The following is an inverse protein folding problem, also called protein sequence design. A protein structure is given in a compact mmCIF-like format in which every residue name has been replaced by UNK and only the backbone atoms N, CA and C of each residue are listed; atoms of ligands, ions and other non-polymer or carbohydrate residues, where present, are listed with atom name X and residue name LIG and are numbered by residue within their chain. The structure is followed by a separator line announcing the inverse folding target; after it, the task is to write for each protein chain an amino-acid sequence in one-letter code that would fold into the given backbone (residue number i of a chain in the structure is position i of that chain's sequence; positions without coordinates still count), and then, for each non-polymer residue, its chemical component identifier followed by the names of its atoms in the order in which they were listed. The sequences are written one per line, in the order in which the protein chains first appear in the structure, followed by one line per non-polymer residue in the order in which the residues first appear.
data_IF_846711388295
#
_entry.id   IF_846711388295
#
_cell.length_a   1.000
_cell.length_b   1.000
_cell.length_c   1.000
_cell.angle_alpha   90.00
_cell.angle_beta   90.00
_cell.angle_gamma   90.00
#
_symmetry.space_group_name_H-M   'P 1'
#
loop_
_entity.id
_entity.type
_entity.pdbx_description
1 polymer ?
#
# COMPACT_ATOMS: atom_id res chain seq x y z
N UNK A 1 10.86 8.28 74.03
CA UNK A 1 12.14 8.48 73.64
C UNK A 1 11.66 8.18 71.84
N UNK A 2 12.27 9.29 71.13
CA UNK A 2 11.90 9.06 69.12
C UNK A 2 13.06 9.36 68.90
N UNK A 3 14.00 8.79 69.13
CA UNK A 3 15.01 9.00 67.85
C UNK A 3 15.09 9.60 66.82
N UNK A 4 14.74 10.82 66.19
CA UNK A 4 14.81 11.68 65.18
C UNK A 4 16.03 11.08 63.98
N UNK A 5 15.81 10.19 63.24
CA UNK A 5 16.75 9.78 62.59
C UNK A 5 16.74 11.16 61.39
N UNK A 6 17.78 12.38 61.64
CA UNK A 6 17.64 13.03 60.58
C UNK A 6 18.53 12.20 59.49
N UNK A 7 17.77 12.22 58.02
CA UNK A 7 18.19 12.27 56.83
C UNK A 7 19.07 13.62 56.42
N UNK A 8 20.07 13.44 56.57
CA UNK A 8 21.25 14.27 55.93
C UNK A 8 21.43 14.15 54.41
N UNK A 9 20.51 15.14 54.29
CA UNK A 9 20.45 15.39 52.62
C UNK A 9 22.22 16.00 51.69
N UNK A 10 22.70 14.71 51.42
CA UNK A 10 24.04 15.13 50.97
C UNK A 10 23.74 16.75 49.92
N UNK A 11 24.33 17.47 49.79
CA UNK A 11 24.62 18.82 48.91
C UNK A 11 24.47 18.14 47.52
N UNK A 12 23.78 18.82 46.74
CA UNK A 12 24.09 18.78 45.26
C UNK A 12 25.19 19.32 45.13
N UNK A 13 26.05 18.14 44.07
CA UNK A 13 27.52 18.46 43.49
C UNK A 13 27.42 20.16 42.86
N UNK A 14 28.21 20.79 43.18
CA UNK A 14 28.56 22.50 42.95
C UNK A 14 29.00 21.82 41.52
N UNK A 15 29.40 23.21 40.56
CA UNK A 15 29.39 22.83 39.49
C UNK A 15 30.76 22.80 39.04
N UNK A 16 31.63 23.41 39.86
CA UNK A 16 33.19 23.24 40.42
C UNK A 16 33.57 21.96 40.52
N UNK A 17 32.81 20.79 41.09
CA UNK A 17 33.44 19.64 40.77
C UNK A 17 33.00 18.81 39.25
N UNK A 18 32.20 19.47 38.97
CA UNK A 18 32.29 19.27 37.05
C UNK A 18 33.22 19.41 36.49
N UNK A 19 33.79 20.40 36.63
CA UNK A 19 34.59 20.92 35.51
C UNK A 19 36.31 20.04 36.20
N UNK A 20 36.37 19.58 37.37
CA UNK A 20 37.58 19.08 37.89
C UNK A 20 37.44 17.84 37.31
N UNK A 21 35.79 17.36 37.42
CA UNK A 21 35.97 16.08 36.78
C UNK A 21 36.78 15.67 35.38
N UNK A 22 36.12 16.92 34.75
CA UNK A 22 36.25 17.11 33.09
C UNK A 22 38.10 17.35 32.91
N UNK A 23 38.44 17.63 33.79
CA UNK A 23 39.75 17.90 33.52
C UNK A 23 41.02 16.63 34.35
N UNK A 24 40.65 16.00 35.26
CA UNK A 24 40.95 14.71 35.69
C UNK A 24 40.78 13.15 34.76
N UNK A 25 39.73 13.07 34.14
CA UNK A 25 39.23 12.57 33.14
C UNK A 25 39.91 12.37 31.32
N UNK A 26 40.75 13.79 31.49
CA UNK A 26 41.09 13.98 29.89
C UNK A 26 41.07 13.05 28.63
N UNK A 27 40.26 13.68 28.28
CA UNK A 27 38.95 13.30 26.95
C UNK A 27 38.13 12.16 27.06
N UNK A 28 38.61 11.05 28.09
CA UNK A 28 37.25 10.17 28.64
C UNK A 28 36.14 10.61 28.73
N UNK A 29 35.78 11.78 29.82
CA UNK A 29 34.70 12.55 29.95
C UNK A 29 33.87 13.11 28.79
N UNK A 30 34.38 13.18 27.41
CA UNK A 30 34.10 13.74 26.66
C UNK A 30 33.47 12.68 25.74
N UNK A 31 34.66 11.44 25.59
CA UNK A 31 33.60 10.42 24.74
C UNK A 31 32.54 9.93 25.66
N UNK A 32 32.86 9.81 26.93
CA UNK A 32 31.02 9.44 27.92
C UNK A 32 30.10 10.15 27.54
N UNK A 33 30.10 11.54 27.62
CA UNK A 33 29.10 12.73 27.32
C UNK A 33 28.47 12.84 25.87
N UNK A 34 29.48 12.25 25.19
CA UNK A 34 29.20 12.23 23.48
C UNK A 34 28.20 11.20 23.42
N UNK A 35 29.19 9.67 23.83
CA UNK A 35 27.97 8.38 23.84
C UNK A 35 26.95 8.69 23.95
N UNK A 36 26.73 9.20 25.64
CA UNK A 36 24.99 9.78 26.06
C UNK A 36 24.18 10.49 24.98
N UNK A 37 24.72 11.55 24.55
CA UNK A 37 23.93 12.33 23.86
C UNK A 37 23.40 11.76 22.43
N UNK A 38 24.31 10.93 21.47
CA UNK A 38 24.40 10.18 20.61
C UNK A 38 23.39 9.00 20.22
N UNK A 39 23.39 8.09 21.67
CA UNK A 39 22.72 7.28 22.11
C UNK A 39 21.57 7.12 22.78
N UNK A 40 21.47 8.38 23.90
CA UNK A 40 19.73 8.52 23.72
C UNK A 40 18.98 9.60 22.59
N UNK A 41 19.69 10.29 21.63
CA UNK A 41 18.74 10.69 20.54
C UNK A 41 18.48 9.28 19.55
N UNK A 42 19.50 8.16 19.97
CA UNK A 42 19.07 7.15 18.29
C UNK A 42 17.92 6.53 19.12
N UNK A 43 17.66 6.58 20.31
CA UNK A 43 16.88 5.69 21.13
C UNK A 43 15.53 6.51 21.27
N UNK A 44 15.76 7.83 21.26
CA UNK A 44 14.40 8.71 21.14
C UNK A 44 13.54 8.75 19.85
N UNK A 45 14.74 8.31 18.79
CA UNK A 45 14.33 8.62 17.61
C UNK A 45 13.71 6.82 17.62
N UNK A 46 14.33 6.12 17.55
CA UNK A 46 14.03 4.63 17.62
C UNK A 46 12.75 4.38 18.27
N UNK A 47 12.25 5.40 19.33
CA UNK A 47 11.04 5.11 20.57
C UNK A 47 10.12 5.59 19.54
N UNK A 48 9.59 6.35 18.44
CA UNK A 48 8.91 6.92 18.16
C UNK A 48 8.17 6.19 17.12
N UNK A 49 7.02 6.46 16.81
CA UNK A 49 6.13 5.61 15.38
C UNK A 49 6.64 5.73 14.58
N UNK A 50 7.24 6.76 13.91
CA UNK A 50 7.63 7.92 12.84
C UNK A 50 9.63 7.26 12.81
N UNK A 51 10.07 6.47 13.52
CA UNK A 51 11.43 6.02 13.79
C UNK A 51 12.17 6.60 12.02
N UNK A 52 11.29 5.85 11.27
CA UNK A 52 12.23 5.77 10.05
C UNK A 52 12.29 6.66 9.34
N UNK A 53 11.43 7.50 9.43
CA UNK A 53 11.22 8.93 8.92
C UNK A 53 12.54 9.93 9.64
N UNK A 54 12.65 9.87 10.92
CA UNK A 54 13.32 10.21 11.94
C UNK A 54 14.94 10.40 11.52
N UNK A 55 15.08 8.81 11.01
CA UNK A 55 16.38 8.44 11.30
C UNK A 55 16.79 8.51 9.49
N UNK A 56 16.02 8.84 8.39
CA UNK A 56 16.18 9.20 7.05
C UNK A 56 16.79 10.38 7.05
N UNK A 57 15.81 11.56 7.84
CA UNK A 57 16.41 13.20 7.67
C UNK A 57 17.87 12.83 8.82
N UNK A 58 18.26 11.78 8.93
CA UNK A 58 19.74 11.91 9.56
C UNK A 58 20.51 10.90 9.74
N UNK A 59 20.80 10.23 8.85
CA UNK A 59 21.17 8.46 8.53
C UNK A 59 22.74 8.44 8.64
N UNK A 60 23.43 9.00 9.05
CA UNK A 60 24.68 9.23 10.06
C UNK A 60 24.73 9.29 11.99
N UNK A 61 23.10 9.26 12.23
CA UNK A 61 23.12 9.04 13.63
C UNK A 61 23.64 7.32 13.65
N UNK A 62 23.03 6.11 13.56
CA UNK A 62 23.61 5.00 13.56
C UNK A 62 24.89 4.76 13.14
N UNK A 63 25.01 5.66 12.28
CA UNK A 63 27.23 5.09 12.07
C UNK A 63 27.33 6.20 13.78
N UNK A 64 27.11 7.10 13.68
CA UNK A 64 28.34 8.37 14.69
C UNK A 64 28.18 7.37 15.98
N UNK A 65 27.13 6.74 16.53
CA UNK A 65 26.93 5.35 17.63
C UNK A 65 27.92 4.44 17.60
N UNK A 66 27.93 3.51 16.02
CA UNK A 66 28.60 3.04 15.61
C UNK A 66 29.95 3.02 16.06
N UNK A 67 30.51 4.09 15.55
CA UNK A 67 32.20 5.03 15.67
C UNK A 67 32.27 5.13 17.24
N UNK A 68 31.26 5.22 18.30
CA UNK A 68 31.38 5.78 19.53
C UNK A 68 32.13 4.39 20.24
N UNK A 69 30.97 2.95 20.02
CA UNK A 69 30.96 1.94 20.70
C UNK A 69 32.25 1.71 21.49
N UNK A 70 33.53 1.42 20.15
CA UNK A 70 34.91 0.81 20.73
C UNK A 70 35.91 1.99 21.51
N UNK A 71 35.80 3.68 20.95
CA UNK A 71 36.53 4.31 22.35
C UNK A 71 35.46 4.69 23.82
N UNK A 72 34.13 4.41 23.82
CA UNK A 72 33.39 3.89 24.91
C UNK A 72 33.76 3.03 25.90
N UNK A 73 33.72 1.76 25.01
CA UNK A 73 33.90 0.82 25.74
C UNK A 73 35.21 0.81 26.72
N UNK A 74 36.82 0.99 25.74
CA UNK A 74 37.66 1.65 26.98
C UNK A 74 37.68 2.77 27.63
N UNK A 75 36.79 3.89 27.28
CA UNK A 75 36.69 4.73 28.64
C UNK A 75 35.97 4.34 29.60
N UNK A 76 34.74 3.31 29.59
CA UNK A 76 34.16 2.66 30.59
C UNK A 76 34.89 2.14 31.19
N UNK A 77 35.85 1.06 30.80
CA UNK A 77 36.85 0.15 31.06
C UNK A 77 37.61 0.80 32.20
N UNK A 78 37.90 2.42 31.36
CA UNK A 78 39.22 3.24 32.28
C UNK A 78 38.66 4.04 33.72
N UNK A 79 37.39 3.70 33.66
CA UNK A 79 36.58 4.51 34.62
C UNK A 79 36.07 3.73 35.50
N UNK A 80 35.41 2.61 34.81
CA UNK A 80 35.51 1.68 36.00
C UNK A 80 36.49 0.88 36.63
N UNK A 81 38.08 0.74 36.33
CA UNK A 81 38.89 0.50 36.65
C UNK A 81 39.74 1.66 37.93
N UNK A 82 39.72 2.76 38.15
CA UNK A 82 39.67 4.17 38.80
C UNK A 82 38.59 4.11 39.83
N UNK A 83 37.40 4.17 39.53
CA UNK A 83 36.48 3.89 40.45
C UNK A 83 36.52 2.33 41.46
N UNK A 84 37.02 1.54 41.01
CA UNK A 84 37.61 0.93 41.63
C UNK A 84 38.81 0.62 42.86
N UNK A 85 40.02 1.49 42.54
CA UNK A 85 40.82 1.53 42.93
C UNK A 85 40.85 2.92 43.79
N UNK A 86 40.52 3.66 43.66
CA UNK A 86 40.25 5.27 44.21
C UNK A 86 38.89 4.71 45.41
N UNK A 87 38.07 4.31 45.16
CA UNK A 87 37.09 3.68 46.49
C UNK A 87 36.22 5.11 46.66
N UNK A 88 35.62 5.61 45.47
CA UNK A 88 34.94 6.79 44.84
C UNK A 88 33.68 6.48 46.00
N UNK A 89 32.48 7.32 46.61
CA UNK A 89 31.21 6.92 47.13
C UNK A 89 30.78 6.72 45.99
N UNK A 90 29.42 5.70 46.05
CA UNK A 90 28.53 5.40 45.62
C UNK A 90 27.57 6.21 45.12
N UNK A 91 27.39 7.22 45.34
CA UNK A 91 26.89 8.95 44.93
C UNK A 91 27.28 9.64 43.97
N UNK A 92 28.44 9.07 43.49
CA UNK A 92 29.66 10.00 42.82
C UNK A 92 28.86 10.14 41.27
N UNK A 93 28.94 11.28 40.41
CA UNK A 93 28.40 11.22 39.09
C UNK A 93 29.01 10.41 38.39
N UNK A 94 30.37 9.91 38.72
CA UNK A 94 30.71 8.79 37.59
C UNK A 94 29.98 7.44 38.24
N UNK A 95 29.60 7.47 38.86
CA UNK A 95 28.73 5.81 39.09
C UNK A 95 27.42 6.15 38.68
N UNK A 96 27.19 7.15 38.63
CA UNK A 96 25.48 7.42 38.32
C UNK A 96 25.67 7.35 36.08
N UNK A 97 26.56 8.52 35.89
CA UNK A 97 27.03 8.41 34.34
C UNK A 97 26.98 6.98 33.89
N UNK A 98 28.09 6.15 34.36
CA UNK A 98 28.22 4.60 33.94
C UNK A 98 27.13 3.75 34.07
N UNK A 99 26.03 3.86 35.31
CA UNK A 99 25.14 2.71 34.98
C UNK A 99 23.90 3.71 34.17
N UNK A 100 23.74 5.01 33.78
CA UNK A 100 22.76 5.16 32.53
C UNK A 100 23.41 5.02 31.32
N UNK A 101 24.76 4.99 30.79
CA UNK A 101 25.45 4.20 29.92
C UNK A 101 25.66 2.69 29.83
N UNK A 102 25.27 2.21 30.66
CA UNK A 102 24.63 0.70 30.83
C UNK A 102 23.63 0.57 30.54
N UNK A 103 22.29 1.07 31.03
CA UNK A 103 20.91 1.15 30.85
C UNK A 103 20.72 1.47 29.62
N UNK A 104 21.23 2.74 29.24
CA UNK A 104 21.09 3.10 27.83
C UNK A 104 21.62 2.06 26.70
N UNK A 105 22.48 1.33 26.88
CA UNK A 105 22.99 0.60 25.70
C UNK A 105 21.86 -0.67 25.93
N UNK A 106 21.85 -1.46 26.78
CA UNK A 106 20.57 -2.15 27.34
C UNK A 106 19.50 -1.94 26.67
N UNK A 107 18.97 -0.45 26.47
CA UNK A 107 17.38 -0.42 25.88
C UNK A 107 17.82 -0.04 24.68
N UNK A 108 18.76 0.59 24.31
CA UNK A 108 19.42 0.76 22.68
C UNK A 108 19.41 -0.93 22.13
N UNK A 109 20.04 -1.86 22.50
CA UNK A 109 20.21 -3.12 21.80
C UNK A 109 18.84 -3.72 21.40
N UNK A 110 18.45 -3.65 23.03
CA UNK A 110 16.82 -4.02 22.74
C UNK A 110 15.68 -3.59 22.19
N UNK A 111 15.84 -1.82 21.17
CA UNK A 111 14.96 -1.34 20.69
C UNK A 111 15.52 -1.40 19.65
N UNK A 112 16.80 -1.30 19.13
CA UNK A 112 17.42 -2.36 17.56
C UNK A 112 17.17 -3.41 17.01
N UNK A 113 17.16 -4.47 18.29
CA UNK A 113 16.64 -5.80 18.08
C UNK A 113 14.99 -5.99 17.51
N UNK A 114 13.89 -5.17 18.57
CA UNK A 114 12.66 -5.12 18.51
C UNK A 114 12.02 -4.27 16.70
N UNK A 115 13.07 -3.21 16.45
CA UNK A 115 13.08 -2.80 15.44
C UNK A 115 13.59 -3.52 13.66
N UNK A 116 14.62 -4.12 14.22
CA UNK A 116 14.97 -5.07 12.90
C UNK A 116 14.19 -6.27 12.79
N UNK A 117 13.65 -7.02 13.91
CA UNK A 117 12.95 -8.01 13.78
C UNK A 117 11.30 -7.90 13.28
N UNK A 118 11.04 -6.46 12.68
CA UNK A 118 9.83 -6.35 11.76
C UNK A 118 10.25 -6.50 10.55
N UNK A 119 11.48 -6.64 10.01
CA UNK A 119 11.89 -7.09 8.64
C UNK A 119 12.28 -8.39 8.70
N UNK A 120 12.98 -8.90 9.55
CA UNK A 120 13.72 -10.39 9.80
C UNK A 120 13.54 -11.10 11.19
N UNK A 121 12.59 -11.83 10.95
CA UNK A 121 12.27 -12.21 12.26
C UNK A 121 12.88 -13.46 12.86
N UNK A 122 13.81 -13.43 11.69
CA UNK A 122 14.49 -14.93 12.71
C UNK A 122 16.05 -14.61 12.89
N UNK A 123 16.53 -13.10 13.00
CA UNK A 123 17.89 -12.85 12.84
C UNK A 123 18.43 -12.40 14.22
N UNK A 124 19.41 -13.78 14.28
CA UNK A 124 20.38 -13.73 15.91
C UNK A 124 21.42 -12.93 15.69
N UNK A 125 21.94 -11.32 15.82
CA UNK A 125 22.46 -10.39 15.56
C UNK A 125 23.16 -10.03 16.65
N UNK A 126 24.73 -9.15 16.75
CA UNK A 126 25.48 -8.94 17.84
C UNK A 126 24.70 -7.36 17.82
N UNK A 127 25.08 -6.40 18.38
CA UNK A 127 24.21 -5.31 18.62
C UNK A 127 24.85 -4.16 17.22
N UNK A 128 26.22 -4.51 17.48
CA UNK A 128 27.37 -3.92 15.86
C UNK A 128 26.51 -4.42 14.87
N UNK A 129 26.08 -5.49 14.42
CA UNK A 129 25.41 -5.91 13.28
C UNK A 129 24.63 -5.69 13.16
N UNK A 130 23.28 -5.30 14.16
CA UNK A 130 22.04 -4.61 14.67
C UNK A 130 22.26 -3.42 13.73
N UNK A 131 22.90 -2.37 14.08
CA UNK A 131 23.39 -0.51 13.91
C UNK A 131 24.10 -0.96 12.27
N UNK A 132 25.17 -1.52 11.99
CA UNK A 132 25.15 -1.69 10.34
C UNK A 132 23.70 -2.17 9.64
N UNK A 133 22.98 -3.29 9.77
CA UNK A 133 22.01 -3.53 9.13
C UNK A 133 20.66 -2.25 9.36
N UNK A 134 20.53 -1.42 10.57
CA UNK A 134 19.99 -0.71 10.65
C UNK A 134 20.20 0.39 9.68
N UNK A 135 21.68 1.13 9.61
CA UNK A 135 22.02 1.96 8.74
C UNK A 135 21.72 1.47 7.44
N UNK A 136 22.27 0.60 7.00
CA UNK A 136 21.92 -0.40 5.60
C UNK A 136 20.19 0.23 5.62
N UNK A 137 19.39 -0.29 5.96
CA UNK A 137 17.69 0.03 6.23
C UNK A 137 17.12 1.12 6.00
N UNK A 138 17.95 2.21 6.69
CA UNK A 138 17.65 3.82 6.73
C UNK A 138 18.04 4.04 5.39
N UNK A 139 19.14 3.87 5.00
CA UNK A 139 19.79 4.48 3.81
C UNK A 139 19.08 3.91 2.71
N UNK A 140 18.54 3.13 2.42
CA UNK A 140 17.53 2.00 1.42
C UNK A 140 16.33 3.33 1.51
N UNK A 141 15.97 3.28 0.22
CA UNK A 141 14.76 4.71 -0.37
C UNK A 141 13.66 4.29 0.02
N UNK A 142 12.99 5.42 0.68
CA UNK A 142 11.49 5.15 0.96
C UNK A 142 10.78 4.56 -0.26
N UNK A 143 10.66 2.90 -0.13
CA UNK A 143 9.83 2.72 -0.98
C UNK A 143 8.17 3.59 -1.26
N UNK A 144 8.34 4.30 -2.65
CA UNK A 144 7.31 5.51 -2.85
C UNK A 144 5.73 4.88 -3.06
N UNK A 145 4.95 5.07 -2.87
CA UNK A 145 3.57 5.28 -3.37
C UNK A 145 3.72 5.01 -4.71
N UNK A 146 2.82 4.33 -5.41
CA UNK A 146 3.08 5.13 -7.68
C UNK A 146 2.42 5.72 -7.25
N UNK A 147 3.74 6.48 -8.18
CA UNK A 147 3.37 8.20 -8.36
C UNK A 147 2.33 8.12 -9.66
N UNK A 148 2.30 9.53 -10.93
CA UNK A 148 1.35 9.59 -11.57
C UNK A 148 2.28 8.70 -12.60
N UNK A 149 3.58 8.83 -12.70
CA UNK A 149 4.08 8.11 -13.48
C UNK A 149 4.48 6.54 -13.46
N UNK A 150 3.51 6.05 -12.68
CA UNK A 150 3.62 4.74 -12.70
C UNK A 150 1.89 4.05 -12.49
N UNK A 151 1.81 3.24 -13.18
CA UNK A 151 -0.46 2.97 -13.91
C UNK A 151 -0.05 2.40 -12.67
N UNK A 152 -1.03 2.65 -11.52
CA UNK A 152 -2.09 1.74 -10.79
C UNK A 152 -3.03 0.99 -11.48
N UNK A 153 -2.88 -0.28 -11.83
CA UNK A 153 -4.06 -1.43 -11.98
C UNK A 153 -4.86 -1.77 -11.39
N UNK A 154 -4.34 -1.34 -10.16
CA UNK A 154 -5.61 -1.76 -8.92
C UNK A 154 -5.05 -1.07 -8.15
N UNK A 155 -6.15 0.15 -7.30
CA UNK A 155 -5.97 0.38 -6.00
C UNK A 155 -6.90 -0.74 -5.15
N UNK A 156 -6.46 -0.70 -4.29
CA UNK A 156 -7.50 -1.27 -3.31
C UNK A 156 -7.03 -0.73 -1.59
N UNK A 157 -7.94 -0.82 -0.81
CA UNK A 157 -7.76 -0.88 0.67
C UNK A 157 -8.84 -1.65 1.37
N UNK A 158 -8.48 -1.98 2.68
CA UNK A 158 -9.64 -2.25 3.81
C UNK A 158 -10.46 -0.48 3.85
N UNK A 159 -11.22 -0.47 2.55
CA UNK A 159 -12.72 0.43 2.75
C UNK A 159 -13.44 -0.65 3.26
N UNK A 160 -13.71 -0.84 4.59
CA UNK A 160 -15.07 -0.57 5.27
C UNK A 160 -15.74 -0.10 4.66
N UNK A 161 -16.70 -0.06 4.13
CA UNK A 161 -17.66 0.79 3.04
C UNK A 161 -17.96 1.80 3.73
N UNK A 162 -17.73 3.14 3.18
CA UNK A 162 -17.57 4.22 4.61
C UNK A 162 -18.70 4.35 4.77
N UNK A 163 -20.10 4.38 3.61
CA UNK A 163 -21.42 4.59 3.23
C UNK A 163 -21.89 4.04 4.53
N UNK A 164 -21.92 2.55 4.69
CA UNK A 164 -22.30 1.80 5.54
C UNK A 164 -22.18 2.03 7.50
N UNK A 165 -20.31 2.33 7.52
CA UNK A 165 -19.97 2.23 8.80
C UNK A 165 -19.90 3.81 9.16
N UNK A 166 -19.76 4.72 8.30
CA UNK A 166 -19.68 6.28 8.46
C UNK A 166 -21.51 6.58 8.79
N UNK A 167 -21.99 5.88 7.84
CA UNK A 167 -23.97 5.94 8.05
C UNK A 167 -24.20 5.07 9.76
N UNK A 168 -23.40 4.36 10.21
CA UNK A 168 -23.33 3.58 11.28
C UNK A 168 -23.08 4.58 12.04
N UNK A 169 -22.11 5.47 12.15
CA UNK A 169 -21.07 6.16 13.35
C UNK A 169 -22.39 7.22 13.91
N UNK A 170 -22.83 8.30 12.25
CA UNK A 170 -23.46 8.99 12.52
C UNK A 170 -24.50 9.05 12.88
N UNK A 171 -25.13 7.75 12.81
CA UNK A 171 -26.76 7.36 13.21
C UNK A 171 -26.26 7.15 14.96
N UNK A 172 -25.55 6.41 15.60
CA UNK A 172 -25.15 5.91 16.87
C UNK A 172 -24.90 7.53 17.31
N UNK A 173 -24.63 8.63 16.29
CA UNK A 173 -23.82 9.66 16.95
C UNK A 173 -25.03 11.18 17.08
N UNK A 174 -26.22 10.45 16.38
CA UNK A 174 -27.55 11.39 15.97
C UNK A 174 -28.57 10.67 17.12
N UNK A 175 -28.55 9.14 16.59
CA UNK A 175 -30.15 8.54 17.53
C UNK A 175 -29.40 8.14 18.73
N UNK A 176 -28.20 7.67 19.21
CA UNK A 176 -28.42 7.48 20.97
C UNK A 176 -28.33 9.04 21.66
N UNK A 177 -27.86 10.26 21.07
CA UNK A 177 -28.11 11.12 22.09
C UNK A 177 -29.56 11.76 21.91
N UNK A 178 -30.48 11.64 20.68
CA UNK A 178 -31.86 11.86 20.67
C UNK A 178 -32.44 10.96 21.50
N UNK A 179 -32.38 9.85 21.67
CA UNK A 179 -33.17 8.97 22.86
C UNK A 179 -33.09 9.01 24.00
N UNK A 180 -31.59 9.34 24.49
CA UNK A 180 -30.89 9.97 25.53
C UNK A 180 -31.78 11.19 26.22
N UNK A 181 -32.02 12.07 25.39
CA UNK A 181 -32.88 13.07 26.19
C UNK A 181 -33.83 13.00 26.47
N UNK A 182 -34.61 11.81 25.68
CA UNK A 182 -35.97 11.12 26.63
C UNK A 182 -35.77 10.67 28.01
N UNK A 183 -34.60 9.76 28.18
CA UNK A 183 -34.46 9.48 29.38
C UNK A 183 -33.73 10.32 30.69
N UNK A 184 -33.32 11.86 30.51
CA UNK A 184 -32.97 12.40 31.48
C UNK A 184 -31.45 12.43 31.90
N UNK A 185 -30.71 13.23 32.77
CA UNK A 185 -29.38 13.43 33.30
C UNK A 185 -28.54 12.20 32.90
N UNK A 186 -28.84 11.42 33.40
CA UNK A 186 -28.51 9.90 33.21
C UNK A 186 -27.74 9.58 31.88
N UNK A 187 -28.69 9.63 30.94
CA UNK A 187 -28.68 9.38 29.70
C UNK A 187 -27.63 10.00 28.64
N UNK A 188 -27.25 11.32 29.54
CA UNK A 188 -26.28 12.44 28.76
C UNK A 188 -25.44 12.02 29.37
N UNK A 189 -24.82 11.51 30.52
CA UNK A 189 -23.59 10.72 31.12
C UNK A 189 -23.08 9.39 30.30
N UNK A 190 -24.15 8.46 30.38
CA UNK A 190 -23.80 7.31 29.38
C UNK A 190 -23.48 7.53 27.86
N UNK A 191 -24.21 8.73 26.85
CA UNK A 191 -23.64 8.75 25.75
C UNK A 191 -22.37 9.97 25.64
N UNK A 192 -22.12 10.67 26.92
CA UNK A 192 -20.82 11.23 26.65
C UNK A 192 -19.73 10.38 26.70
N UNK A 193 -20.05 9.10 27.43
CA UNK A 193 -18.95 8.09 27.88
C UNK A 193 -18.59 7.28 26.68
N UNK A 194 -20.09 6.72 25.97
CA UNK A 194 -19.92 6.42 24.77
C UNK A 194 -18.84 7.10 23.74
N UNK A 195 -19.59 8.53 23.73
CA UNK A 195 -18.54 9.35 22.09
C UNK A 195 -17.37 9.61 22.79
N UNK A 196 -16.86 9.93 23.99
CA UNK A 196 -15.47 9.65 24.67
C UNK A 196 -14.64 8.42 24.04
N UNK A 197 -15.01 6.94 23.96
CA UNK A 197 -14.12 5.82 24.21
C UNK A 197 -14.80 5.62 22.46
N UNK A 198 -15.89 5.74 22.31
CA UNK A 198 -15.89 5.15 20.97
C UNK A 198 -15.37 5.98 19.54
N UNK A 199 -15.26 7.35 19.97
CA UNK A 199 -14.61 7.99 19.03
C UNK A 199 -13.21 7.95 18.66
N UNK A 200 -12.25 7.68 19.76
CA UNK A 200 -10.58 7.64 19.67
C UNK A 200 -10.54 6.09 19.37
N UNK A 201 -11.73 5.35 19.77
CA UNK A 201 -11.76 3.93 18.85
C UNK A 201 -11.71 3.78 17.16
N UNK A 202 -13.17 4.40 16.97
CA UNK A 202 -13.33 4.34 15.53
C UNK A 202 -12.35 5.42 14.85
N UNK A 203 -11.91 6.32 15.30
CA UNK A 203 -10.66 7.04 14.73
C UNK A 203 -9.48 6.01 14.48
N UNK A 204 -9.11 5.09 15.44
CA UNK A 204 -7.61 4.23 15.68
C UNK A 204 -8.47 3.25 14.61
N UNK A 205 -9.38 2.72 14.40
CA UNK A 205 -9.78 1.75 13.35
C UNK A 205 -9.91 2.19 11.76
N UNK A 206 -10.25 3.56 11.81
CA UNK A 206 -10.58 4.43 10.68
C UNK A 206 -8.79 4.64 10.55
N UNK A 207 -7.86 5.11 11.18
CA UNK A 207 -6.81 4.59 10.64
C UNK A 207 -5.97 3.50 10.80
N UNK A 208 -6.30 2.44 10.98
CA UNK A 208 -5.95 1.49 10.65
C UNK A 208 -6.38 0.87 9.35
N UNK A 209 -6.10 2.13 8.13
CA UNK A 209 -6.20 1.25 6.87
C UNK A 209 -5.21 1.31 5.72
N UNK A 210 -4.93 -0.41 5.52
CA UNK A 210 -4.31 -1.13 4.72
C UNK A 210 -4.93 -0.39 3.57
N UNK A 211 -3.68 0.44 2.58
CA UNK A 211 -4.23 0.67 1.18
C UNK A 211 -3.02 -0.25 0.14
N UNK A 212 -3.21 -0.92 -0.89
CA UNK A 212 -2.95 -1.54 -1.59
C UNK A 212 -2.44 -1.19 -3.09
N UNK A 213 -1.84 -0.88 -4.07
CA UNK A 213 -1.80 -0.49 -5.33
C UNK A 213 -0.59 -1.34 -5.82
N UNK A 214 -1.46 -2.41 -6.86
CA UNK A 214 -1.03 -2.84 -7.90
C UNK A 214 -0.55 -2.73 -8.93
N UNK A 215 0.65 -2.15 -9.33
CA UNK A 215 1.62 -1.94 -10.57
C UNK A 215 1.67 -2.77 -11.39
N UNK A 216 2.22 -2.61 -12.49
CA UNK A 216 2.73 -3.86 -13.45
C UNK A 216 4.01 -4.64 -12.96
N UNK A 217 4.68 -4.03 -12.39
CA UNK A 217 6.05 -4.68 -11.44
C UNK A 217 6.00 -5.04 -10.34
N UNK A 218 5.12 -4.23 -9.34
CA UNK A 218 5.14 -4.63 -8.25
C UNK A 218 4.01 -4.60 -7.24
N UNK A 219 3.53 -5.30 -6.13
CA UNK A 219 2.31 -4.95 -5.34
C UNK A 219 3.39 -4.24 -4.31
N UNK A 220 2.67 -2.40 -3.68
CA UNK A 220 2.81 -2.17 -3.02
C UNK A 220 1.98 -1.97 -2.04
N UNK A 221 1.74 -2.10 -0.69
CA UNK A 221 0.77 -1.98 0.40
C UNK A 221 1.64 -1.06 1.44
N UNK A 222 0.78 0.06 1.91
CA UNK A 222 0.80 0.22 3.01
C UNK A 222 -0.44 0.16 4.69
N UNK A 223 0.82 -0.61 5.50
CA UNK A 223 0.21 -0.95 6.67
C UNK A 223 -0.57 -0.10 7.23
N UNK A 224 -1.30 -0.05 8.04
CA UNK A 224 -1.77 0.67 9.47
C UNK A 224 -0.68 1.40 10.01
N UNK A 225 0.42 0.97 9.90
CA UNK A 225 1.44 1.52 10.75
C UNK A 225 2.30 2.53 9.80
N UNK A 226 1.26 2.92 8.50
CA UNK A 226 2.26 3.91 7.68
C UNK A 226 3.59 3.12 6.95
N UNK A 227 4.16 1.52 7.12
CA UNK A 227 5.15 1.39 6.47
C UNK A 227 4.73 0.87 5.25
N UNK A 228 5.13 1.37 4.03
CA UNK A 228 5.27 1.03 2.60
C UNK A 228 6.03 -0.56 2.39
N UNK A 229 5.49 -1.44 2.65
CA UNK A 229 5.78 -2.84 1.98
C UNK A 229 5.59 -2.52 0.22
N UNK A 230 6.70 -3.38 -0.08
CA UNK A 230 6.65 -3.98 -1.80
C UNK A 230 6.93 -5.26 -2.05
N UNK A 231 6.18 -5.84 -3.00
CA UNK A 231 7.13 -7.32 -3.35
C UNK A 231 6.70 -7.04 -4.88
N UNK A 232 8.16 -7.23 -5.76
CA UNK A 232 8.62 -7.32 -6.92
C UNK A 232 7.37 -8.30 -7.34
N UNK A 233 6.41 -8.56 -8.35
CA UNK A 233 5.57 -9.54 -9.10
C UNK A 233 6.93 -10.34 -9.87
N UNK A 234 7.64 -9.74 -10.33
CA UNK A 234 8.64 -10.88 -11.00
C UNK A 234 9.86 -11.42 -10.41
N UNK A 235 9.43 -11.43 -9.07
CA UNK A 235 10.44 -12.19 -8.20
C UNK A 235 10.13 -13.60 -7.85
N UNK A 236 9.15 -14.13 -8.33
CA UNK A 236 8.41 -15.13 -7.51
C UNK A 236 8.39 -16.05 -6.32
N UNK A 237 8.57 -14.88 -5.21
CA UNK A 237 8.54 -14.51 -3.98
C UNK A 237 6.58 -14.08 -3.73
N UNK A 238 6.42 -13.91 -4.55
CA UNK A 238 4.43 -13.75 -4.77
C UNK A 238 3.75 -14.73 -3.45
N UNK A 239 4.06 -15.98 -4.07
CA UNK A 239 3.63 -17.23 -3.29
C UNK A 239 3.90 -17.06 -2.01
N UNK A 240 4.55 -16.45 -1.29
CA UNK A 240 4.83 -16.24 0.10
C UNK A 240 4.26 -15.96 0.96
N UNK A 241 4.14 -14.38 0.88
CA UNK A 241 3.54 -13.28 1.47
C UNK A 241 1.42 -14.06 1.52
N UNK A 242 1.50 -14.47 3.19
CA UNK A 242 0.20 -15.03 2.67
C UNK A 242 -0.30 -13.71 3.40
N UNK A 243 -1.38 -13.40 2.42
CA UNK A 243 -2.53 -12.48 2.72
C UNK A 243 -3.61 -12.58 3.41
N UNK A 244 -3.53 -12.66 4.25
CA UNK A 244 -4.57 -13.63 5.52
C UNK A 244 -5.76 -12.22 5.72
N UNK A 245 -7.24 -12.55 5.08
CA UNK A 245 -7.93 -12.22 6.06
C UNK A 245 -9.07 -10.54 5.31
N UNK A 246 -9.40 -10.46 4.05
CA UNK A 246 -10.15 -9.69 3.21
C UNK A 246 -10.78 -9.97 2.05
N UNK A 247 -11.96 -9.92 1.69
CA UNK A 247 -12.56 -10.70 0.25
C UNK A 247 -11.82 -9.41 -0.85
N UNK A 248 -11.33 -8.26 -0.56
CA UNK A 248 -10.47 -7.56 -1.55
C UNK A 248 -8.99 -8.37 -2.15
N UNK A 249 -8.53 -9.25 -0.63
CA UNK A 249 -7.61 -10.15 -0.82
C UNK A 249 -7.91 -11.06 -2.02
N UNK A 250 -8.71 -11.47 -2.20
CA UNK A 250 -9.10 -12.49 -3.21
C UNK A 250 -8.96 -12.14 -4.99
N UNK A 251 -9.91 -10.56 -5.25
CA UNK A 251 -9.75 -10.04 -6.13
C UNK A 251 -8.14 -9.97 -6.39
N UNK A 252 -7.01 -9.57 -5.54
CA UNK A 252 -5.87 -9.70 -5.37
C UNK A 252 -5.38 -10.87 -5.55
N UNK A 253 -5.44 -11.88 -4.70
CA UNK A 253 -5.23 -13.22 -5.09
C UNK A 253 -5.57 -14.18 -6.68
N UNK A 254 -6.66 -13.58 -6.99
CA UNK A 254 -7.28 -13.66 -8.73
C UNK A 254 -5.97 -13.22 -9.68
N UNK A 255 -5.83 -11.81 -9.84
CA UNK A 255 -4.68 -10.97 -10.54
C UNK A 255 -3.42 -11.70 -10.05
N UNK A 256 -2.89 -11.90 -9.39
CA UNK A 256 -1.97 -12.31 -8.83
C UNK A 256 -1.93 -13.80 -9.45
N UNK A 257 -2.73 -14.70 -9.18
CA UNK A 257 -3.00 -15.96 -9.69
C UNK A 257 -2.80 -15.91 -11.41
N UNK A 258 -3.36 -14.93 -12.16
CA UNK A 258 -3.46 -14.58 -13.53
C UNK A 258 -2.32 -14.10 -14.18
N UNK A 259 -1.69 -13.85 -13.33
CA UNK A 259 0.06 -13.17 -13.92
C UNK A 259 1.02 -14.57 -13.83
N UNK A 260 0.38 -15.42 -13.01
CA UNK A 260 1.23 -16.46 -13.15
C UNK A 260 1.14 -17.75 -14.26
N UNK A 261 0.36 -17.10 -14.94
CA UNK A 261 -0.43 -17.93 -16.51
C UNK A 261 0.33 -17.71 -17.51
N UNK A 262 0.77 -18.52 -18.40
CA UNK A 262 0.70 -17.84 -20.34
C UNK A 262 -0.85 -17.10 -20.00
N UNK A 263 -0.55 -16.55 -21.30
CA UNK A 263 0.65 -15.57 -21.44
C UNK A 263 1.01 -14.61 -20.69
N UNK A 264 0.34 -14.63 -19.89
CA UNK A 264 0.60 -13.11 -19.05
C UNK A 264 2.26 -13.39 -18.08
N UNK A 265 2.52 -14.54 -18.12
CA UNK A 265 3.80 -15.39 -17.19
C UNK A 265 5.05 -14.12 -17.88
N UNK A 266 5.74 -13.84 -16.10
CA UNK A 266 6.93 -12.81 -17.08
C UNK A 266 7.40 -11.78 -18.03
N UNK A 267 6.24 -11.24 -18.86
CA UNK A 267 6.26 -9.91 -19.21
C UNK A 267 5.96 -9.24 -18.65
N UNK A 268 7.06 -8.60 -18.70
CA UNK A 268 7.22 -7.17 -17.99
C UNK A 268 6.55 -5.88 -18.70
N UNK A 269 4.99 -6.09 -18.38
CA UNK A 269 3.64 -5.63 -18.67
C UNK A 269 3.80 -4.22 -18.72
N UNK A 270 4.35 -3.22 -20.04
CA UNK A 270 4.03 -1.75 -20.33
C UNK A 270 2.78 -1.21 -20.68
N UNK A 271 2.62 -0.07 -20.47
CA UNK A 271 1.26 0.62 -21.13
C UNK A 271 1.28 -0.03 -22.44
N UNK A 272 -0.39 -0.44 -22.75
CA UNK A 272 -0.69 -0.68 -24.21
C UNK A 272 0.05 0.49 -24.99
N UNK A 273 0.58 0.15 -25.82
CA UNK A 273 1.54 0.92 -27.14
C UNK A 273 0.62 1.41 -28.49
N UNK A 274 -0.62 0.47 -28.60
CA UNK A 274 -1.43 0.20 -29.09
C UNK A 274 -3.11 0.91 -28.68
N UNK A 275 -4.19 1.18 -29.53
CA UNK A 275 -5.13 2.18 -29.58
C UNK A 275 -6.50 0.55 -28.92
N UNK A 276 -6.46 1.55 -28.03
CA UNK A 276 -7.68 0.47 -27.38
C UNK A 276 -8.79 0.82 -26.27
N UNK A 277 -9.81 1.25 -26.40
CA UNK A 277 -10.58 1.55 -25.51
C UNK A 277 -11.66 0.46 -24.76
N UNK A 278 -11.60 0.63 -23.32
CA UNK A 278 -12.87 -0.29 -22.89
C UNK A 278 -13.53 0.12 -21.87
N UNK A 279 -14.78 0.04 -21.88
CA UNK A 279 -15.83 0.52 -20.88
C UNK A 279 -16.78 -0.31 -20.42
N UNK A 280 -17.20 -0.43 -19.01
CA UNK A 280 -18.53 -1.09 -19.18
C UNK A 280 -20.05 -0.46 -19.68
N UNK A 281 -20.43 -1.37 -20.31
CA UNK A 281 -21.77 -1.45 -21.23
C UNK A 281 -23.19 -2.16 -21.01
N UNK A 282 -24.17 -1.72 -21.38
CA UNK A 282 -25.07 -2.34 -21.24
C UNK A 282 -26.10 -2.68 -22.98
N UNK A 283 -26.34 -4.39 -23.55
CA UNK A 283 -26.73 -4.11 -24.04
C UNK A 283 -27.74 -4.36 -23.98
N UNK A 284 -28.87 -3.72 -24.55
CA UNK A 284 -30.34 -3.31 -24.63
C UNK A 284 -30.83 -4.32 -26.10
N UNK A 285 -31.46 -5.37 -25.69
CA UNK A 285 -32.35 -6.21 -27.42
C UNK A 285 -33.78 -5.26 -27.94
N UNK A 286 -33.22 -4.89 -29.43
CA UNK A 286 -34.33 -3.71 -29.91
C UNK A 286 -35.43 -4.45 -29.52
N UNK A 287 -36.46 -3.49 -28.91
CA UNK A 287 -37.80 -4.40 -28.63
C UNK A 287 -38.30 -4.21 -30.04
N UNK A 288 -39.37 -5.40 -29.90
CA UNK A 288 -40.32 -5.78 -31.05
C UNK A 288 -41.15 -5.35 -29.53
N UNK A 289 -42.00 -4.58 -30.54
CA UNK A 289 -43.15 -4.00 -29.69
C UNK A 289 -44.24 -4.64 -28.49
N UNK A 290 -43.46 -5.40 -27.79
CA UNK A 290 -44.39 -6.16 -26.87
C UNK A 290 -44.17 -6.18 -25.34
N UNK A 291 -44.73 -5.55 -24.66
CA UNK A 291 -44.80 -5.41 -23.03
C UNK A 291 -43.91 -5.98 -21.83
N UNK A 292 -43.16 -7.09 -22.60
CA UNK A 292 -42.09 -7.96 -21.72
C UNK A 292 -40.80 -8.11 -21.63
N UNK A 293 -40.49 -7.74 -20.27
CA UNK A 293 -39.31 -7.70 -19.44
C UNK A 293 -37.83 -7.31 -20.29
N UNK A 294 -37.19 -5.95 -20.16
CA UNK A 294 -35.89 -5.39 -20.73
C UNK A 294 -35.30 -6.23 -20.25
N UNK A 295 -34.59 -7.09 -21.68
CA UNK A 295 -33.47 -7.51 -21.65
C UNK A 295 -32.15 -7.08 -21.47
N UNK A 296 -31.62 -6.67 -20.57
CA UNK A 296 -30.46 -5.79 -20.32
C UNK A 296 -29.58 -6.57 -19.96
N UNK A 297 -28.28 -6.89 -20.67
CA UNK A 297 -27.39 -7.84 -20.58
C UNK A 297 -26.24 -6.69 -20.14
N UNK A 298 -25.78 -6.61 -19.14
CA UNK A 298 -24.54 -5.86 -18.41
C UNK A 298 -23.02 -6.13 -18.87
N UNK A 299 -22.37 -5.86 -19.23
CA UNK A 299 -20.71 -5.90 -19.86
C UNK A 299 -19.78 -5.28 -20.14
N UNK A 300 -18.91 -5.36 -20.75
CA UNK A 300 -17.82 -4.70 -20.43
C UNK A 300 -17.58 -4.58 -22.86
N UNK A 301 -17.46 -3.58 -23.11
CA UNK A 301 -17.30 -2.50 -24.51
C UNK A 301 -15.50 -3.15 -24.95
N UNK A 302 -15.16 -3.19 -25.86
CA UNK A 302 -14.05 -3.01 -26.04
C UNK A 302 -13.75 -2.48 -27.64
N UNK A 303 -13.26 -1.97 -27.71
CA UNK A 303 -13.07 -0.82 -28.92
C UNK A 303 -11.71 -1.04 -29.42
N UNK A 304 -11.76 -1.26 -30.71
CA UNK A 304 -10.05 -1.60 -31.17
C UNK A 304 -10.28 -1.23 -32.86
N UNK A 305 -9.27 -0.35 -33.58
CA UNK A 305 -8.82 -0.07 -35.11
C UNK A 305 -10.22 -1.20 -35.82
N UNK A 306 -11.26 -0.76 -36.35
CA UNK A 306 -11.57 -1.69 -37.27
C UNK A 306 -12.79 -2.88 -36.78
N UNK A 307 -12.54 -2.88 -35.55
CA UNK A 307 -13.70 -3.86 -34.98
C UNK A 307 -14.14 -3.01 -33.17
N UNK A 308 -15.15 -3.73 -32.83
CA UNK A 308 -16.17 -3.79 -32.20
C UNK A 308 -16.42 -4.97 -31.48
N UNK A 309 -15.92 -5.24 -29.90
CA UNK A 309 -16.11 -6.17 -28.98
C UNK A 309 -16.73 -5.64 -27.58
N UNK A 310 -18.16 -6.78 -27.35
CA UNK A 310 -19.03 -6.67 -26.55
C UNK A 310 -19.38 -8.14 -25.97
N UNK A 311 -18.66 -8.05 -24.60
CA UNK A 311 -18.69 -9.18 -23.65
C UNK A 311 -19.35 -9.34 -22.41
N UNK A 312 -20.36 -10.14 -22.60
CA UNK A 312 -21.49 -9.78 -20.89
C UNK A 312 -20.87 -10.39 -19.81
N UNK A 313 -21.61 -9.85 -18.79
CA UNK A 313 -20.35 -10.06 -17.59
C UNK A 313 -20.97 -11.75 -16.87
N UNK A 314 -21.57 -12.75 -17.70
CA UNK A 314 -21.99 -14.04 -17.48
C UNK A 314 -21.08 -14.93 -17.08
N UNK A 315 -20.86 -15.55 -16.53
CA UNK A 315 -20.12 -16.69 -16.34
C UNK A 315 -18.06 -16.25 -16.87
N UNK A 316 -17.62 -15.83 -16.00
CA UNK A 316 -16.28 -15.01 -16.08
C UNK A 316 -15.55 -16.45 -16.15
N UNK A 317 -15.73 -17.63 -15.18
CA UNK A 317 -15.18 -18.88 -15.32
C UNK A 317 -14.98 -19.76 -16.36
N UNK A 318 -16.02 -19.55 -17.11
CA UNK A 318 -15.58 -20.50 -18.08
C UNK A 318 -14.65 -19.82 -19.31
N UNK A 319 -14.18 -18.29 -19.36
CA UNK A 319 -13.35 -17.90 -20.27
C UNK A 319 -12.30 -18.07 -19.35
N UNK A 320 -12.08 -18.18 -18.19
CA UNK A 320 -10.76 -18.28 -17.44
C UNK A 320 -10.31 -20.07 -17.53
N UNK A 321 -11.58 -20.86 -17.54
CA UNK A 321 -11.21 -22.21 -17.88
C UNK A 321 -10.85 -22.67 -18.80
N UNK A 322 -11.39 -22.05 -20.03
CA UNK A 322 -11.05 -21.89 -21.12
C UNK A 322 -9.98 -21.42 -22.10
N UNK A 323 -9.29 -20.40 -21.78
CA UNK A 323 -8.56 -19.62 -21.93
C UNK A 323 -7.21 -20.31 -21.46
N UNK A 324 -7.29 -20.29 -19.65
CA UNK A 324 -6.23 -20.19 -18.96
C UNK A 324 -6.66 -21.70 -18.72
N UNK A 325 -6.96 -22.55 -19.06
CA UNK A 325 -7.12 -24.25 -18.44
C UNK A 325 -7.30 -24.57 -16.76
N UNK A 326 -7.09 -23.53 -16.19
CA UNK A 326 -7.13 -23.58 -14.84
C UNK A 326 -8.79 -23.56 -13.83
N UNK A 327 -9.03 -24.26 -12.58
CA UNK A 327 -9.88 -24.33 -12.09
C UNK A 327 -10.67 -23.01 -11.23
N UNK A 328 -11.46 -23.02 -11.16
CA UNK A 328 -12.34 -21.98 -10.13
C UNK A 328 -12.00 -21.50 -8.54
N UNK A 329 -11.45 -22.19 -8.35
CA UNK A 329 -10.70 -21.71 -6.68
C UNK A 329 -9.90 -20.61 -6.96
N UNK A 330 -8.92 -20.42 -7.59
CA UNK A 330 -8.13 -19.47 -7.74
C UNK A 330 -8.37 -17.84 -8.08
N UNK A 331 -10.00 -17.80 -8.48
CA UNK A 331 -10.05 -16.41 -9.22
C UNK A 331 -11.13 -15.65 -8.50
N UNK A 332 -11.65 -16.05 -7.35
CA UNK A 332 -12.50 -15.68 -6.53
C UNK A 332 -12.91 -14.09 -6.53
N UNK A 333 -13.43 -13.28 -6.47
CA UNK A 333 -13.50 -11.96 -6.58
C UNK A 333 -13.37 -11.43 -8.00
N UNK A 334 -12.35 -11.85 -8.97
CA UNK A 334 -12.13 -11.55 -10.42
C UNK A 334 -13.30 -11.02 -10.56
N UNK A 335 -13.60 -9.85 -11.66
CA UNK A 335 -14.38 -9.09 -12.76
C UNK A 335 -13.96 -9.38 -13.77
N UNK A 336 -14.93 -9.11 -14.65
CA UNK A 336 -14.49 -9.32 -16.04
C UNK A 336 -13.60 -7.95 -16.44
N UNK A 337 -13.80 -6.52 -16.21
CA UNK A 337 -13.24 -5.55 -16.36
C UNK A 337 -11.82 -5.86 -15.57
N UNK A 338 -11.53 -6.65 -14.46
CA UNK A 338 -10.19 -6.55 -14.18
C UNK A 338 -9.44 -7.50 -14.89
N UNK A 339 -10.11 -8.66 -15.38
CA UNK A 339 -9.52 -9.92 -16.45
C UNK A 339 -8.78 -9.03 -17.70
N UNK A 340 -9.72 -7.93 -18.42
CA UNK A 340 -9.37 -7.32 -19.51
C UNK A 340 -8.51 -5.98 -19.34
N UNK A 341 -8.67 -6.07 -18.30
CA UNK A 341 -7.27 -4.62 -17.67
C UNK A 341 -5.45 -5.37 -17.41
N UNK A 342 -5.83 -6.77 -17.16
CA UNK A 342 -4.85 -7.72 -17.11
C UNK A 342 -4.24 -7.65 -19.03
N UNK A 343 -5.43 -8.10 -19.72
CA UNK A 343 -4.69 -9.00 -20.69
C UNK A 343 -4.28 -7.28 -21.62
N UNK A 344 -4.84 -6.68 -21.49
CA UNK A 344 -4.46 -5.45 -21.92
C UNK A 344 -3.20 -4.90 -22.04
N UNK A 345 -1.99 -5.27 -21.04
CA UNK A 345 -1.15 -5.03 -20.90
C UNK A 345 -0.34 -6.19 -21.89
N UNK A 346 -0.40 -6.78 -22.21
CA UNK A 346 0.09 -7.87 -23.28
C UNK A 346 0.26 -7.08 -24.36
N UNK A 347 1.17 -7.83 -25.72
CA UNK A 347 1.40 -7.24 -27.19
C UNK A 347 -0.13 -7.49 -27.59
N UNK A 348 0.04 -6.56 -28.67
CA UNK A 348 -1.12 -6.11 -29.65
C UNK A 348 -1.77 -7.39 -30.27
N UNK A 349 -0.96 -8.37 -30.44
CA UNK A 349 -0.92 -9.59 -31.25
C UNK A 349 -1.51 -10.61 -30.25
N UNK A 350 -0.91 -10.80 -28.72
CA UNK A 350 -1.59 -11.72 -27.70
C UNK A 350 -2.63 -11.06 -27.08
N UNK A 351 -2.92 -9.86 -27.06
CA UNK A 351 -4.42 -9.61 -26.95
C UNK A 351 -5.32 -9.50 -27.62
N UNK A 352 -5.16 -9.60 -29.11
CA UNK A 352 -6.15 -10.03 -30.21
C UNK A 352 -6.20 -11.35 -29.75
N UNK A 353 -5.46 -12.38 -29.88
CA UNK A 353 -6.21 -13.66 -29.72
C UNK A 353 -6.00 -14.01 -28.54
N UNK A 354 -6.07 -13.91 -27.48
CA UNK A 354 -6.79 -13.94 -26.28
C UNK A 354 -8.04 -13.56 -26.20
N UNK A 355 -8.60 -11.92 -26.87
CA UNK A 355 -9.69 -11.86 -26.87
C UNK A 355 -10.81 -12.20 -28.63
N UNK A 356 -10.25 -13.01 -29.00
CA UNK A 356 -10.72 -13.28 -30.04
C UNK A 356 -11.14 -15.18 -29.38
N UNK A 357 -10.45 -15.19 -28.61
CA UNK A 357 -10.25 -16.84 -27.90
C UNK A 357 -12.06 -16.78 -26.93
N UNK A 358 -11.57 -15.87 -25.91
CA UNK A 358 -12.60 -15.16 -25.34
C UNK A 358 -13.62 -14.86 -25.83
N UNK A 359 -14.25 -14.39 -27.30
CA UNK A 359 -15.32 -14.14 -27.44
C UNK A 359 -15.95 -15.67 -27.85
N UNK A 360 -15.03 -16.32 -28.98
CA UNK A 360 -15.40 -17.96 -28.98
C UNK A 360 -15.85 -18.48 -27.85
N UNK A 361 -15.18 -18.55 -26.61
CA UNK A 361 -15.70 -18.95 -25.72
C UNK A 361 -17.08 -18.56 -25.28
N UNK A 362 -17.64 -17.60 -24.96
CA UNK A 362 -18.59 -17.08 -24.58
C UNK A 362 -19.77 -16.25 -25.60
N UNK A 363 -19.90 -16.97 -26.90
CA UNK A 363 -20.71 -16.54 -27.89
C UNK A 363 -20.74 -14.33 -27.59
N UNK A 364 -19.21 -14.07 -27.07
CA UNK A 364 -18.97 -12.84 -27.84
C UNK A 364 -19.51 -12.15 -29.03
N UNK A 365 -19.64 -11.08 -28.96
CA UNK A 365 -20.51 -10.31 -30.08
C UNK A 365 -19.15 -9.51 -30.75
N UNK A 366 -18.78 -9.91 -32.23
CA UNK A 366 -17.70 -9.22 -32.80
C UNK A 366 -18.26 -8.53 -34.03
N UNK A 367 -18.38 -7.08 -34.31
CA UNK A 367 -18.75 -6.53 -35.16
C UNK A 367 -17.72 -5.43 -35.80
N UNK A 368 -18.06 -5.60 -37.10
CA UNK A 368 -17.21 -4.68 -38.50
C UNK A 368 -17.73 -3.51 -38.04
N UNK A 369 -16.31 -2.23 -37.73
CA UNK A 369 -16.53 -1.30 -37.03
C UNK A 369 -17.30 -0.32 -38.32
N UNK A 370 -16.96 -0.17 -39.65
CA UNK A 370 -18.02 0.04 -40.86
C UNK A 370 -19.64 -0.67 -40.56
N UNK A 371 -20.15 -1.97 -39.48
CA UNK A 371 -21.40 -1.68 -39.72
C UNK A 371 -22.00 -1.91 -38.28
N UNK A 372 -21.38 -0.75 -37.94
CA UNK A 372 -22.25 -0.22 -36.69
C UNK A 372 -22.17 1.92 -36.43
N UNK A 373 -23.22 2.17 -36.02
CA UNK A 373 -23.39 3.44 -36.05
C UNK A 373 -23.47 3.93 -34.40
N UNK A 374 -22.43 4.52 -34.07
CA UNK A 374 -22.29 5.62 -32.95
C UNK A 374 -21.95 6.66 -32.96
N UNK A 375 -22.37 7.27 -31.65
CA UNK A 375 -22.18 8.74 -31.18
C UNK A 375 -22.73 8.81 -29.98
N UNK A 376 -22.48 10.09 -29.05
CA UNK A 376 -22.82 10.24 -27.99
C UNK A 376 -24.55 10.71 -27.60
N UNK A 377 -24.87 10.04 -26.87
CA UNK A 377 -26.75 10.72 -26.65
C UNK A 377 -26.56 12.04 -25.55
N UNK A 378 -27.92 12.42 -25.48
CA UNK A 378 -28.00 13.81 -25.10
C UNK A 378 -27.71 14.02 -23.21
N UNK A 379 -27.63 12.10 -22.71
CA UNK A 379 -26.97 12.27 -21.33
C UNK A 379 -25.37 12.18 -21.38
N UNK A 380 -24.47 12.28 -22.03
CA UNK A 380 -22.86 11.90 -22.66
C UNK A 380 -23.21 10.78 -22.31
N UNK A 381 -23.99 9.56 -22.83
CA UNK A 381 -23.38 8.05 -22.81
C UNK A 381 -23.21 8.01 -24.05
N UNK A 382 -21.91 7.01 -24.17
CA UNK A 382 -21.73 6.69 -25.61
C UNK A 382 -22.53 5.22 -25.88
N UNK A 383 -22.98 5.67 -27.44
CA UNK A 383 -24.03 4.94 -27.61
C UNK A 383 -23.40 3.93 -29.22
N UNK A 384 -23.92 2.96 -29.08
CA UNK A 384 -23.41 2.11 -30.35
C UNK A 384 -24.32 1.24 -30.75
N UNK A 385 -25.50 1.58 -31.77
CA UNK A 385 -26.54 0.99 -32.76
C UNK A 385 -26.34 -0.44 -33.32
N UNK A 386 -26.12 -1.64 -33.47
CA UNK A 386 -25.60 -2.71 -33.84
C UNK A 386 -26.51 -3.12 -35.25
N UNK A 387 -26.19 -3.72 -35.99
CA UNK A 387 -26.60 -4.13 -37.25
C UNK A 387 -28.33 -5.04 -36.90
N UNK A 388 -28.34 -5.45 -35.65
CA UNK A 388 -29.30 -6.60 -35.42
C UNK A 388 -30.45 -5.44 -34.62
N UNK A 389 -30.03 -4.15 -34.78
CA UNK A 389 -31.39 -3.73 -33.83
C UNK A 389 -31.19 -3.36 -32.40
N UNK A 390 -29.98 -3.74 -32.13
CA UNK A 390 -29.89 -3.60 -30.67
C UNK A 390 -29.03 -2.79 -29.98
N UNK A 391 -28.64 -2.20 -29.34
CA UNK A 391 -28.70 -1.04 -28.87
C UNK A 391 -26.92 -1.25 -27.37
N UNK A 392 -25.89 -0.46 -27.75
CA UNK A 392 -25.05 -0.80 -26.81
C UNK A 392 -25.11 0.98 -26.11
N UNK A 393 -24.83 0.70 -25.01
CA UNK A 393 -24.78 2.07 -23.99
C UNK A 393 -23.74 1.79 -22.87
N UNK A 394 -22.74 2.88 -23.01
CA UNK A 394 -21.83 3.09 -21.97
C UNK A 394 -21.50 4.23 -21.23
N UNK A 395 -21.40 4.63 -20.18
CA UNK A 395 -21.12 5.75 -19.52
C UNK A 395 -18.97 5.99 -19.40
N UNK A 396 -18.67 6.19 -20.45
CA UNK A 396 -17.19 6.61 -20.59
C UNK A 396 -16.64 7.32 -19.52
N UNK A 397 -15.29 7.10 -18.82
CA UNK A 397 -15.02 8.33 -18.16
C UNK A 397 -13.92 9.15 -18.67
N UNK A 398 -13.54 10.65 -18.69
CA UNK A 398 -12.63 11.04 -19.48
C UNK A 398 -11.55 10.68 -20.14
N UNK A 399 -10.60 9.87 -19.66
CA UNK A 399 -9.72 9.31 -19.78
C UNK A 399 -10.63 8.15 -21.02
N UNK A 400 -10.87 7.46 -20.99
CA UNK A 400 -12.22 6.34 -22.01
C UNK A 400 -12.26 7.35 -23.31
N UNK A 401 -12.82 8.54 -23.15
CA UNK A 401 -13.40 9.34 -24.17
C UNK A 401 -12.36 9.50 -24.87
N UNK A 402 -10.91 10.11 -24.28
CA UNK A 402 -9.92 10.48 -25.47
C UNK A 402 -9.19 9.29 -26.00
N UNK A 403 -9.80 7.97 -25.21
CA UNK A 403 -9.06 6.46 -25.68
C UNK A 403 -10.05 6.18 -26.63
N UNK A 404 -11.31 6.38 -27.07
CA UNK A 404 -12.22 6.27 -27.81
C UNK A 404 -12.01 7.25 -28.99
N UNK A 405 -11.37 8.53 -29.09
CA UNK A 405 -11.49 9.11 -30.06
C UNK A 405 -9.52 8.96 -30.66
N UNK A 406 -8.83 8.40 -30.40
CA UNK A 406 -7.77 8.19 -30.40
C UNK A 406 -7.70 6.62 -31.62
N UNK A 407 -9.42 5.53 -31.16
CA UNK A 407 -9.75 4.49 -31.83
C UNK A 407 -9.96 4.53 -33.22
N UNK A 408 -11.23 5.79 -33.17
CA UNK A 408 -11.89 6.59 -34.13
C UNK A 408 -11.01 6.55 -35.38
N UNK A 409 -10.26 7.39 -34.98
CA UNK A 409 -8.72 8.23 -35.86
C UNK A 409 -8.15 7.46 -36.45
N UNK A 410 -7.82 6.21 -35.50
CA UNK A 410 -6.88 5.68 -36.11
C UNK A 410 -8.00 4.94 -37.62
N UNK A 411 -9.08 4.16 -37.17
CA UNK A 411 -9.75 3.36 -38.09
C UNK A 411 -10.34 3.94 -39.16
N UNK A 412 -10.23 5.48 -39.02
CA UNK A 412 -10.59 6.38 -40.32
C UNK A 412 -9.51 6.71 -41.32
N UNK A 413 -8.18 6.62 -40.65
CA UNK A 413 -7.11 6.85 -41.35
C UNK A 413 -6.57 5.46 -42.28
N UNK A 414 -6.88 4.11 -41.20
CA UNK A 414 -6.65 2.49 -42.09
C UNK A 414 -7.92 2.43 -43.02
N UNK A 415 -9.08 3.13 -43.26
CA UNK A 415 -9.98 3.04 -44.02
C UNK A 415 -9.44 3.94 -45.78
N UNK A 416 -9.14 4.80 -45.41
CA UNK A 416 -8.81 6.00 -46.02
C UNK A 416 -7.48 5.16 -47.39
N UNK A 417 -6.37 4.61 -46.53
CA UNK A 417 -5.21 3.81 -47.19
C UNK A 417 -5.81 2.57 -47.65
N UNK A 418 -6.47 2.23 -47.20
CA UNK A 418 -6.94 0.77 -48.40
C UNK A 418 -7.97 1.38 -49.49
N UNK A 419 -8.14 2.26 -49.87
CA UNK A 419 -9.03 2.22 -50.60
C UNK A 419 -8.19 3.18 -51.97
N UNK A 420 -6.85 3.29 -51.47
CA UNK A 420 -6.44 3.97 -52.39
C UNK A 420 -4.72 2.88 -52.81
N UNK A 421 -4.68 2.02 -52.22
CA UNK A 421 -4.12 0.51 -52.88
C UNK A 421 -5.02 0.21 -54.10
N UNK A 422 -6.24 -0.28 -54.46
CA UNK A 422 -6.81 -0.77 -55.21
C UNK A 422 -7.02 -0.26 -56.44
N UNK A 423 -6.86 0.82 -56.41
CA UNK A 423 -6.71 1.56 -57.89
C UNK A 423 -5.59 1.55 -58.76
N UNK A 424 -4.41 1.38 -58.19
CA UNK A 424 -3.25 1.30 -59.00
C UNK A 424 -2.58 -0.10 -59.73
N UNK A 425 -3.44 -1.21 -59.10
CA UNK A 425 -3.05 -2.76 -59.76
C UNK A 425 -4.53 -3.68 -60.69
N UNK A 426 -5.00 -2.50 -61.27
CA UNK A 426 -5.86 -3.29 -62.61
C UNK A 426 -5.16 -2.73 -63.71
#
# INVERSE_FOLDING_TARGET
MSSRTSSHSAPAPSLSSLADLRVQLEGSWEVLEQARVHKSALLKRLGSIRWRHHLQRDPELPRRVRELEAPLAQALERVEHRLRQESWPKDHPLHRLTRQLHDLDAHLHERVRQRLALWEPDGKWSFMEGLVRLEARVREPLLQVPGEAEPVLLTGGAEWGWGSSLSFLLSMFWVVPARALGLGFHGYLASGALILVGYPLALRLLRRRARFWLTPWRLVWRTSRGQVRQVLLDSGDGRRTRLVGMQKLQSLRGILAMRELPPLRGQTLGFPTYALAMFPAVRRKGSGSGFMRRNHSPGMLVMRPGQLVFLEDKNLWNILREVFHRGFNEFQGLTLSMLLQQLQLLPEAEFDRCLEEIVRAREGSRWAWSSVTHGLTADDKYQVLLPDGSVLTGAPDATQHTAISRVLQLSRTRWMGQGKSGILGG
#
